data_IF_838248284769
#
_entry.id   IF_838248284769
#
_cell.length_a   1.000
_cell.length_b   1.000
_cell.length_c   1.000
_cell.angle_alpha   90.00
_cell.angle_beta   90.00
_cell.angle_gamma   90.00
#
_symmetry.space_group_name_H-M   'P 1'
#
loop_
_entity.id
_entity.type
_entity.pdbx_description
1 polymer ?
#
# COMPACT_ATOMS: atom_id res chain seq x y z
N UNK A 1 2.49 -7.10 6.84
CA UNK A 1 2.62 -5.30 6.25
C UNK A 1 2.46 -4.60 7.61
N UNK A 2 3.92 -3.91 8.19
CA UNK A 2 4.35 -3.33 8.91
C UNK A 2 3.23 -2.31 9.89
N UNK A 3 2.92 -2.20 10.44
CA UNK A 3 2.35 -1.78 11.93
C UNK A 3 2.87 -0.13 12.03
N UNK A 4 3.76 0.24 11.38
CA UNK A 4 4.78 1.74 10.87
C UNK A 4 4.04 2.49 10.53
N UNK A 5 4.12 3.41 10.91
CA UNK A 5 4.39 4.93 9.76
C UNK A 5 5.05 4.95 8.67
N UNK A 6 4.47 4.96 7.61
CA UNK A 6 5.62 5.18 6.22
C UNK A 6 5.61 6.20 5.71
N UNK A 7 6.60 6.94 5.39
CA UNK A 7 6.54 8.14 4.42
C UNK A 7 6.89 7.53 3.27
N UNK A 8 5.95 8.84 1.84
CA UNK A 8 5.65 8.27 0.73
C UNK A 8 7.07 7.73 0.24
N UNK A 9 8.49 8.02 0.59
CA UNK A 9 9.96 7.82 -0.09
C UNK A 9 10.34 6.16 0.32
N UNK A 10 9.90 6.19 1.61
CA UNK A 10 10.45 4.86 1.72
C UNK A 10 9.77 3.22 1.20
N UNK A 11 8.34 3.86 1.67
CA UNK A 11 7.15 2.74 0.43
C UNK A 11 7.43 3.10 -0.67
N UNK A 12 7.52 3.77 -1.53
CA UNK A 12 8.90 3.44 -2.97
C UNK A 12 9.49 2.50 -3.22
N UNK A 13 10.72 2.48 -1.69
CA UNK A 13 11.60 1.71 -1.96
C UNK A 13 10.86 0.63 -1.61
N UNK A 14 10.38 0.48 -0.30
CA UNK A 14 9.44 -1.11 -0.64
C UNK A 14 9.11 -1.91 -1.79
N UNK A 15 8.19 -0.88 -2.05
CA UNK A 15 7.53 -1.29 -3.66
C UNK A 15 8.67 -1.84 -4.34
N UNK A 16 9.58 -1.15 -4.61
CA UNK A 16 10.35 -1.43 -5.47
C UNK A 16 11.33 -2.98 -5.37
N UNK A 17 11.66 -3.07 -3.76
CA UNK A 17 12.35 -4.12 -3.52
C UNK A 17 11.42 -4.99 -3.51
N UNK A 18 10.14 -4.99 -3.49
CA UNK A 18 9.39 -6.27 -3.68
C UNK A 18 8.92 -6.41 -5.55
N UNK A 19 9.87 -6.18 -6.20
CA UNK A 19 9.47 -6.26 -7.58
C UNK A 19 8.32 -5.34 -8.48
N UNK A 20 8.07 -4.46 -7.33
CA UNK A 20 6.72 -3.40 -7.95
C UNK A 20 7.33 -2.23 -8.21
N UNK A 21 7.56 -1.52 -10.26
CA UNK A 21 8.39 -0.82 -9.98
C UNK A 21 7.31 0.67 -10.27
N UNK A 22 7.41 1.31 -9.42
CA UNK A 22 6.53 2.61 -8.82
C UNK A 22 7.10 3.90 -8.58
N UNK A 23 6.94 5.02 -9.47
CA UNK A 23 7.52 6.05 -9.15
C UNK A 23 6.42 7.12 -7.94
N UNK A 24 7.50 7.89 -7.77
CA UNK A 24 6.80 8.69 -6.69
C UNK A 24 5.43 9.52 -6.95
N UNK A 25 5.61 9.66 -8.44
CA UNK A 25 4.67 10.68 -9.21
C UNK A 25 3.76 9.66 -9.00
N UNK A 26 3.84 8.45 -9.47
CA UNK A 26 1.88 7.37 -9.11
C UNK A 26 2.16 7.32 -7.98
N UNK A 27 2.86 6.81 -6.80
CA UNK A 27 2.84 6.61 -5.51
C UNK A 27 1.48 7.94 -4.53
N UNK A 28 2.20 8.92 -4.79
CA UNK A 28 1.16 10.08 -4.35
C UNK A 28 -0.22 10.42 -4.75
N UNK A 29 -0.27 10.20 -6.11
CA UNK A 29 -1.46 10.52 -6.19
C UNK A 29 -2.64 9.48 -5.85
N UNK A 30 -2.00 7.87 -5.54
CA UNK A 30 -2.76 6.88 -5.13
C UNK A 30 -2.91 6.95 -3.55
N UNK A 31 -2.14 7.74 -2.85
CA UNK A 31 -2.26 7.60 -1.95
C UNK A 31 -3.23 8.44 -0.75
N UNK A 32 -3.50 9.41 -1.88
CA UNK A 32 -4.26 10.64 -1.43
C UNK A 32 -5.31 10.04 -1.94
N UNK A 33 -5.78 9.66 -2.95
CA UNK A 33 -7.25 8.89 -2.91
C UNK A 33 -7.52 8.18 -2.35
N UNK A 34 -6.69 6.95 -1.28
CA UNK A 34 -6.46 6.24 -0.16
C UNK A 34 -7.20 6.52 0.89
N UNK A 35 -6.35 7.83 1.04
CA UNK A 35 -7.04 8.28 2.15
C UNK A 35 -8.55 9.47 1.73
N UNK A 36 -8.82 10.20 0.89
CA UNK A 36 -9.82 10.48 0.44
C UNK A 36 -10.98 9.31 0.54
N UNK A 37 -10.83 8.00 0.69
CA UNK A 37 -11.32 6.84 0.75
C UNK A 37 -11.54 6.46 1.91
N UNK A 38 -10.82 7.10 3.05
CA UNK A 38 -10.86 6.84 4.52
C UNK A 38 -10.33 5.84 4.83
N UNK A 39 -9.35 5.02 3.80
CA UNK A 39 -8.79 3.79 3.88
C UNK A 39 -7.43 4.18 4.47
N UNK A 40 -7.22 5.01 4.48
CA UNK A 40 -5.65 6.36 4.99
C UNK A 40 -5.65 6.98 5.42
N UNK A 41 -5.00 7.89 6.77
CA UNK A 41 -5.40 8.50 7.70
C UNK A 41 -3.42 8.80 7.46
N UNK A 42 -3.37 10.36 7.20
CA UNK A 42 -2.26 10.82 7.43
C UNK A 42 -1.29 11.66 8.42
N UNK A 43 -0.61 12.00 8.82
CA UNK A 43 0.16 13.13 10.07
C UNK A 43 1.44 13.66 9.52
N UNK A 44 1.49 14.69 9.59
CA UNK A 44 2.43 15.69 9.34
C UNK A 44 3.53 15.61 10.54
N UNK A 45 4.60 15.80 9.68
CA UNK A 45 5.65 15.35 10.99
C UNK A 45 6.83 16.56 10.74
N UNK A 46 6.48 17.45 11.96
CA UNK A 46 7.17 18.70 11.50
C UNK A 46 8.44 18.77 12.27
N UNK A 47 8.55 17.83 12.82
CA UNK A 47 10.09 17.69 13.89
C UNK A 47 11.26 17.91 13.05
N UNK A 48 11.51 17.83 11.77
CA UNK A 48 12.56 18.06 11.28
C UNK A 48 12.50 19.38 9.76
N UNK A 49 13.65 19.30 9.49
CA UNK A 49 13.46 21.06 8.71
C UNK A 49 13.11 20.98 7.33
N UNK A 50 12.21 19.63 6.95
CA UNK A 50 11.28 19.48 6.04
C UNK A 50 10.23 18.69 6.41
N UNK A 51 8.94 19.24 6.69
CA UNK A 51 7.78 18.67 6.91
C UNK A 51 7.82 17.18 6.08
N UNK A 52 7.27 16.40 7.17
CA UNK A 52 7.56 15.22 6.23
C UNK A 52 5.80 14.48 6.49
N UNK A 53 5.04 14.22 5.38
CA UNK A 53 3.88 13.69 5.65
C UNK A 53 4.06 11.93 5.62
N UNK A 54 2.96 11.27 6.99
CA UNK A 54 3.18 9.88 7.09
C UNK A 54 1.56 9.25 6.97
N UNK A 55 1.62 8.18 6.00
CA UNK A 55 0.61 7.37 6.34
C UNK A 55 0.61 6.27 6.69
N UNK A 56 -0.79 6.62 7.27
CA UNK A 56 -1.71 4.95 8.04
C UNK A 56 -2.60 4.78 7.64
N UNK A 57 -2.70 2.96 7.98
CA UNK A 57 -3.75 2.58 7.31
C UNK A 57 -4.69 2.47 8.66
N UNK A 58 -6.26 2.48 8.58
CA UNK A 58 -7.30 3.29 9.18
C UNK A 58 -7.82 1.54 8.99
N UNK A 59 -8.54 1.65 10.17
CA UNK A 59 -9.64 -0.20 10.64
C UNK A 59 -9.80 -0.25 9.36
N UNK A 60 -10.54 0.39 8.55
CA UNK A 60 -11.47 0.41 7.61
C UNK A 60 -10.11 -0.07 6.08
N UNK A 61 -9.39 0.45 6.20
CA UNK A 61 -8.60 0.35 5.38
C UNK A 61 -8.23 -0.99 4.73
N UNK A 62 -7.45 -1.84 6.59
CA UNK A 62 -7.40 -2.64 7.36
C UNK A 62 -8.03 -4.06 6.65
N UNK A 63 -9.27 -3.63 7.15
CA UNK A 63 -10.48 -4.97 6.54
C UNK A 63 -10.70 -4.91 5.41
N UNK A 64 -10.82 -3.82 4.69
CA UNK A 64 -10.73 -3.70 2.98
C UNK A 64 -9.28 -4.18 2.16
N UNK A 65 -8.16 -4.21 2.95
CA UNK A 65 -6.82 -5.02 2.42
C UNK A 65 -6.88 -6.41 2.58
N UNK A 66 -7.85 -6.97 3.60
CA UNK A 66 -7.85 -8.71 3.74
C UNK A 66 -8.71 -9.15 3.01
N UNK A 67 -9.65 -8.50 2.89
CA UNK A 67 -10.94 -9.21 2.07
C UNK A 67 -10.34 -9.27 0.45
N UNK A 68 -9.78 -7.45 0.22
CA UNK A 68 -8.65 -7.87 -1.41
C UNK A 68 -7.81 -8.69 -1.28
N UNK A 69 -6.94 -9.25 0.09
CA UNK A 69 -6.39 -9.74 -0.55
C UNK A 69 -6.55 -11.73 -0.02
N UNK A 70 -7.58 -12.11 0.68
CA UNK A 70 -8.45 -12.83 0.34
C UNK A 70 -9.09 -13.45 -0.94
N UNK A 71 -9.20 -12.08 -1.79
CA UNK A 71 -9.93 -13.11 -3.23
C UNK A 71 -8.64 -12.90 -4.24
N UNK A 72 -7.64 -12.27 -3.55
CA UNK A 72 -6.47 -12.14 -4.55
C UNK A 72 -5.91 -13.93 -4.47
N UNK A 73 -5.55 -14.18 -3.00
CA UNK A 73 -4.83 -15.67 -3.34
C UNK A 73 -5.65 -16.69 -3.84
N UNK A 74 -6.94 -16.14 -3.83
CA UNK A 74 -7.96 -17.21 -4.43
C UNK A 74 -7.57 -16.74 -5.63
N UNK A 75 -8.30 -16.22 -6.51
CA UNK A 75 -7.33 -15.86 -7.78
C UNK A 75 -6.25 -16.28 -8.11
N UNK A 76 -5.37 -16.49 -7.72
CA UNK A 76 -3.73 -16.98 -8.37
C UNK A 76 -4.15 -18.28 -7.48
N UNK A 77 -4.59 -18.56 -6.40
CA UNK A 77 -4.30 -20.43 -6.88
C UNK A 77 -5.55 -20.91 -8.08
N UNK A 78 -6.11 -20.49 -8.04
CA UNK A 78 -6.89 -21.13 -9.29
C UNK A 78 -6.24 -20.79 -10.88
N UNK A 79 -5.51 -19.70 -10.80
CA UNK A 79 -4.64 -19.71 -11.92
C UNK A 79 -3.53 -19.93 -11.94
N UNK A 80 -2.80 -20.50 -10.97
CA UNK A 80 -1.37 -21.28 -10.75
C UNK A 80 -1.84 -22.85 -11.24
N UNK A 81 -3.24 -23.45 -10.89
CA UNK A 81 -3.62 -24.46 -11.21
C UNK A 81 -3.91 -24.77 -12.57
N UNK A 82 -4.47 -24.16 -13.64
CA UNK A 82 -4.56 -23.96 -14.75
C UNK A 82 -3.32 -23.79 -15.37
N UNK A 83 -2.26 -23.48 -15.15
CA UNK A 83 -1.28 -23.37 -15.79
C UNK A 83 -0.15 -24.73 -15.30
N UNK A 84 -0.52 -25.09 -14.53
CA UNK A 84 0.30 -26.53 -13.62
C UNK A 84 -0.49 -27.62 -14.19
N UNK A 85 -2.02 -27.50 -15.31
CA UNK A 85 -2.53 -28.72 -16.28
C UNK A 85 -1.98 -28.91 -17.38
N UNK A 86 -0.33 -28.59 -17.76
CA UNK A 86 0.15 -29.03 -18.78
C UNK A 86 0.90 -30.18 -19.03
#
# INVERSE_FOLDING_TARGET
>A
MSEKPAYGYSLVNEMQAAGIDVEQNTLYPLLRRLESQGLLRSSWDTGESRPRKYYSVTDEGRLTAELLGKEWRRINTAMSRLMEEK
#
